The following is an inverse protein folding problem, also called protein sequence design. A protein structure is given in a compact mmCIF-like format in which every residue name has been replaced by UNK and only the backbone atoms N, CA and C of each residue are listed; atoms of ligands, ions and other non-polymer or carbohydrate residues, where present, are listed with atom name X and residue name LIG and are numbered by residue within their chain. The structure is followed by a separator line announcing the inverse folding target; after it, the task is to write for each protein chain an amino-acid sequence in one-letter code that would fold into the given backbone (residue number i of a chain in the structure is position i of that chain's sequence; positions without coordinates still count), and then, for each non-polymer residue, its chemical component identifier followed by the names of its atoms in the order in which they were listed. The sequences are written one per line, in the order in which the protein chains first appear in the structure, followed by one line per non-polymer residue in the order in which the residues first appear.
data_IF_805828417655
#
_entry.id   IF_805828417655
#
_cell.length_a   1.000
_cell.length_b   1.000
_cell.length_c   1.000
_cell.angle_alpha   90.00
_cell.angle_beta   90.00
_cell.angle_gamma   90.00
#
_symmetry.space_group_name_H-M   'P 1'
#
loop_
_entity.id
_entity.type
_entity.pdbx_description
1 polymer ?
#
# COMPACT_ATOMS: atom_id res chain seq x y z
N UNK A 1 -21.17 9.49 29.37
CA UNK A 1 -19.85 10.11 28.71
C UNK A 1 -18.59 9.40 28.60
N UNK A 2 -18.08 9.54 27.52
CA UNK A 2 -16.70 8.34 26.88
C UNK A 2 -15.80 8.75 27.60
N UNK A 3 -15.02 8.17 28.70
CA UNK A 3 -13.56 8.64 28.76
C UNK A 3 -12.63 7.70 28.60
N UNK A 4 -12.28 7.65 26.94
CA UNK A 4 -11.82 6.39 26.22
C UNK A 4 -10.85 7.32 25.27
N UNK A 5 -11.17 8.83 25.62
CA UNK A 5 -10.22 9.64 24.69
C UNK A 5 -8.75 10.22 25.08
N UNK A 6 -8.38 9.65 26.58
CA UNK A 6 -7.17 10.44 26.91
C UNK A 6 -5.66 9.79 26.95
N UNK A 7 -5.41 8.15 26.84
CA UNK A 7 -4.75 7.32 26.86
C UNK A 7 -4.02 7.46 25.61
N UNK A 8 -4.50 6.45 24.48
CA UNK A 8 -4.08 6.43 23.13
C UNK A 8 -3.64 7.90 22.36
N UNK A 9 -4.02 8.93 22.55
CA UNK A 9 -3.78 10.23 22.04
C UNK A 9 -2.55 10.61 22.42
N UNK A 10 -2.39 10.51 23.91
CA UNK A 10 -0.81 10.26 24.60
C UNK A 10 0.69 9.48 23.94
N UNK A 11 0.01 8.25 23.92
CA UNK A 11 0.96 7.29 23.18
C UNK A 11 1.15 7.16 21.81
N UNK A 12 0.31 8.03 21.13
CA UNK A 12 0.52 8.38 19.14
C UNK A 12 1.14 9.60 19.48
N UNK A 13 1.19 10.82 19.66
CA UNK A 13 2.41 11.79 20.22
C UNK A 13 3.50 11.32 20.51
N UNK A 14 3.55 10.14 21.55
CA UNK A 14 5.05 9.76 21.93
C UNK A 14 5.94 8.96 20.56
N UNK A 15 5.10 8.50 19.60
CA UNK A 15 5.96 8.09 18.21
C UNK A 15 6.59 8.66 17.14
N UNK A 16 7.79 8.37 17.48
CA UNK A 16 9.18 9.20 16.97
C UNK A 16 8.62 9.62 15.29
N UNK A 17 7.84 8.91 14.26
CA UNK A 17 7.13 9.24 13.33
C UNK A 17 6.39 10.48 13.15
N UNK A 18 5.74 10.86 14.59
CA UNK A 18 4.97 12.04 14.19
C UNK A 18 5.75 13.40 14.56
N UNK A 19 7.28 13.03 15.15
CA UNK A 19 8.42 14.64 15.29
C UNK A 19 8.88 14.31 13.68
N UNK A 20 8.81 13.23 12.93
CA UNK A 20 9.82 13.67 11.61
C UNK A 20 9.10 14.38 10.64
N UNK A 21 9.78 14.82 9.76
CA UNK A 21 8.93 15.69 8.69
C UNK A 21 8.48 14.87 7.85
N UNK A 22 6.83 15.36 7.34
CA UNK A 22 5.70 14.84 7.22
C UNK A 22 5.87 14.39 5.80
N UNK A 23 7.10 15.16 5.36
CA UNK A 23 6.90 14.43 3.62
C UNK A 23 8.43 13.62 3.15
N UNK A 24 8.59 13.32 4.71
CA UNK A 24 9.80 11.85 4.10
C UNK A 24 8.86 11.28 4.48
N UNK A 25 7.65 11.03 5.46
CA UNK A 25 6.82 9.89 6.11
C UNK A 25 5.80 9.47 4.82
N UNK A 26 5.44 10.50 3.81
CA UNK A 26 4.83 10.26 2.85
C UNK A 26 5.95 9.60 1.69
N UNK A 27 6.99 10.30 1.44
CA UNK A 27 7.78 9.37 0.32
C UNK A 27 8.55 7.86 1.03
N UNK A 28 8.53 7.81 2.27
CA UNK A 28 8.63 6.61 2.47
C UNK A 28 7.39 5.73 2.65
N UNK A 29 6.08 6.08 2.76
CA UNK A 29 4.95 5.10 2.68
C UNK A 29 4.55 4.94 1.13
N UNK A 30 4.99 6.16 0.12
CA UNK A 30 4.57 6.00 -1.35
C UNK A 30 5.93 4.59 -1.84
N UNK A 31 7.32 4.72 -1.36
CA UNK A 31 8.61 4.17 -2.10
C UNK A 31 8.08 2.59 -1.45
N UNK A 32 7.30 2.16 0.55
CA UNK A 32 7.07 0.91 0.53
C UNK A 32 5.96 0.37 0.16
N UNK A 33 4.87 1.06 -0.58
CA UNK A 33 3.75 0.58 -1.51
C UNK A 33 4.02 0.35 -2.85
N UNK A 34 4.90 1.07 -3.10
CA UNK A 34 5.05 0.70 -5.06
C UNK A 34 5.47 -0.11 -5.30
N UNK A 35 4.71 -1.03 -6.15
CA UNK A 35 5.35 -2.35 -6.76
C UNK A 35 6.11 -2.36 -7.63
N UNK A 36 6.96 -2.59 -7.39
CA UNK A 36 8.02 -3.20 -8.93
C UNK A 36 7.32 -3.94 -10.14
N UNK A 37 6.54 -4.92 -9.54
CA UNK A 37 5.93 -5.80 -11.02
C UNK A 37 4.41 -6.25 -10.34
N UNK A 38 3.92 -5.95 -11.37
CA UNK A 38 2.40 -6.73 -11.30
C UNK A 38 2.35 -8.25 -12.38
N UNK A 39 0.90 -8.16 -12.15
CA UNK A 39 0.14 -9.74 -13.20
C UNK A 39 -0.71 -8.69 -14.16
N UNK A 40 -0.61 -8.54 -15.02
CA UNK A 40 -1.69 -8.57 -16.06
C UNK A 40 -2.28 -10.22 -16.81
N UNK A 41 -3.62 -10.16 -17.07
CA UNK A 41 -4.61 -11.00 -17.49
C UNK A 41 -3.98 -10.69 -19.08
N UNK A 42 -3.74 -12.32 -19.89
CA UNK A 42 -3.53 -12.40 -21.39
C UNK A 42 -3.83 -13.74 -21.63
N UNK A 43 -4.66 -13.58 -22.82
CA UNK A 43 -5.03 -15.23 -23.19
C UNK A 43 -3.78 -15.79 -23.84
N UNK A 44 -3.68 -17.27 -23.65
CA UNK A 44 -2.42 -17.58 -23.80
C UNK A 44 -3.16 -19.48 -24.14
N UNK A 45 -2.94 -19.93 -25.51
CA UNK A 45 -3.63 -21.36 -25.35
C UNK A 45 -4.72 -21.38 -25.34
N UNK A 46 -5.72 -20.16 -25.34
CA UNK A 46 -7.65 -20.92 -25.21
C UNK A 46 -7.60 -20.26 -24.08
N UNK A 47 -6.56 -20.38 -22.94
CA UNK A 47 -6.88 -19.88 -21.34
C UNK A 47 -6.11 -18.74 -20.83
N UNK A 48 -7.05 -18.18 -20.12
CA UNK A 48 -6.53 -16.58 -19.56
C UNK A 48 -5.64 -17.05 -18.49
N UNK A 49 -4.21 -16.45 -18.88
CA UNK A 49 -3.13 -16.69 -17.55
C UNK A 49 -2.99 -15.15 -16.65
N UNK A 50 -2.23 -15.28 -15.92
CA UNK A 50 -1.62 -13.99 -15.24
C UNK A 50 -0.42 -13.55 -15.34
N UNK A 51 0.04 -13.22 -16.55
CA UNK A 51 1.64 -12.52 -16.94
C UNK A 51 2.18 -11.92 -15.96
N UNK A 52 3.08 -12.05 -15.56
CA UNK A 52 3.97 -11.19 -14.44
C UNK A 52 4.64 -9.94 -15.68
N UNK A 53 4.22 -8.39 -15.14
CA UNK A 53 5.29 -7.13 -15.85
C UNK A 53 5.55 -6.67 -15.23
N UNK A 54 7.08 -6.35 -15.44
CA UNK A 54 7.29 -4.77 -15.00
C UNK A 54 6.83 -3.84 -14.77
N UNK A 55 6.72 -2.90 -13.79
CA UNK A 55 5.85 -1.73 -14.01
C UNK A 55 6.92 -0.68 -13.97
N UNK A 56 6.35 0.47 -14.81
CA UNK A 56 7.49 1.60 -14.79
C UNK A 56 7.28 2.58 -13.77
N UNK A 57 8.56 3.83 -13.19
CA UNK A 57 8.59 4.62 -11.95
C UNK A 57 6.87 4.79 -11.52
N UNK A 58 6.46 5.71 -13.10
CA UNK A 58 5.37 6.74 -13.09
C UNK A 58 4.15 5.78 -12.51
N UNK A 59 3.67 4.54 -13.28
CA UNK A 59 2.62 3.88 -12.99
C UNK A 59 2.89 3.04 -12.05
N UNK A 60 3.98 2.94 -11.21
CA UNK A 60 3.91 2.35 -9.98
C UNK A 60 3.93 3.17 -8.86
N UNK A 61 4.14 4.60 -8.73
CA UNK A 61 3.53 5.21 -7.92
C UNK A 61 2.37 5.87 -7.98
N UNK A 62 1.55 5.56 -9.42
CA UNK A 62 -0.10 5.66 -9.65
C UNK A 62 -0.63 5.05 -9.16
N UNK A 63 -0.66 3.58 -8.72
CA UNK A 63 -1.25 2.18 -8.19
C UNK A 63 -0.62 2.38 -6.66
N UNK A 64 0.26 3.05 -6.01
CA UNK A 64 0.84 3.10 -4.64
C UNK A 64 -0.21 4.26 -4.19
N UNK A 65 -0.04 5.08 -4.93
CA UNK A 65 -1.30 6.32 -4.46
C UNK A 65 -2.62 5.79 -4.31
N UNK A 66 -3.03 4.98 -5.32
CA UNK A 66 -4.62 4.62 -5.46
C UNK A 66 -4.74 3.27 -4.38
N UNK A 67 -3.91 2.53 -3.97
CA UNK A 67 -4.06 1.79 -3.16
C UNK A 67 -3.74 2.18 -1.73
N UNK A 68 -3.35 3.33 -1.75
CA UNK A 68 -3.73 4.17 -0.17
C UNK A 68 -4.51 4.61 -0.15
N UNK A 69 -4.79 5.17 -1.04
CA UNK A 69 -6.65 6.35 -0.83
C UNK A 69 -7.40 5.25 -0.62
N UNK A 70 -7.29 3.30 -1.66
CA UNK A 70 -8.47 2.86 -1.18
C UNK A 70 -8.52 1.70 0.05
N UNK A 71 -7.22 1.86 0.47
CA UNK A 71 -6.94 1.71 2.03
C UNK A 71 -7.47 2.66 3.18
N UNK A 72 -7.12 3.78 2.46
CA UNK A 72 -7.26 4.84 4.55
C UNK A 72 -8.87 4.97 3.62
N UNK A 73 -9.95 4.30 2.44
CA UNK A 73 -11.31 5.13 2.41
C UNK A 73 -12.20 3.79 3.05
N UNK A 74 -11.64 2.25 3.15
CA UNK A 74 -11.70 1.16 3.65
C UNK A 74 -11.98 1.17 5.50
N UNK A 75 -10.91 2.26 5.64
CA UNK A 75 -10.37 2.33 7.16
C UNK A 75 -11.43 2.85 8.11
N UNK A 76 -11.77 2.06 8.85
CA UNK A 76 -12.91 2.40 10.58
C UNK A 76 -11.96 4.13 11.01
N UNK A 77 -13.21 4.73 11.20
CA UNK A 77 -13.21 5.83 11.63
C UNK A 77 -13.62 6.85 11.10
N UNK A 78 -14.26 8.03 11.56
CA UNK A 78 -15.23 9.26 11.54
C UNK A 78 -14.63 10.33 10.46
N UNK A 79 -13.28 10.64 10.40
CA UNK A 79 -12.82 11.86 9.14
C UNK A 79 -11.74 11.30 8.49
N UNK A 80 -11.80 10.96 6.88
CA UNK A 80 -11.13 10.66 5.78
C UNK A 80 -9.52 11.24 6.32
N UNK A 81 -9.74 12.60 6.82
CA UNK A 81 -8.26 13.24 7.28
C UNK A 81 -7.15 12.46 8.21
N UNK A 82 -8.16 11.37 9.02
CA UNK A 82 -7.58 10.89 9.93
C UNK A 82 -7.50 9.37 9.86
N UNK A 83 -8.12 8.76 8.72
CA UNK A 83 -8.00 7.34 8.21
C UNK A 83 -6.95 7.32 7.32
N UNK A 84 -6.74 8.54 6.21
CA UNK A 84 -5.64 9.37 5.70
C UNK A 84 -4.47 9.01 6.19
N UNK A 85 -3.68 9.79 7.79
CA UNK A 85 -3.10 10.05 8.11
C UNK A 85 -2.59 8.31 9.11
N UNK A 86 -3.40 7.72 9.42
CA UNK A 86 -3.18 6.51 10.19
C UNK A 86 -2.42 5.40 9.12
N UNK A 87 -3.34 5.17 7.74
CA UNK A 87 -2.64 4.40 6.60
C UNK A 87 -0.80 4.92 5.77
N UNK A 88 -0.99 6.11 6.22
CA UNK A 88 0.47 6.46 5.56
C UNK A 88 1.55 6.39 6.96
N UNK A 89 1.36 6.29 8.44
CA UNK A 89 1.67 5.89 9.28
C UNK A 89 2.60 4.32 9.33
N UNK A 90 1.49 3.50 9.14
CA UNK A 90 1.54 2.38 9.15
C UNK A 90 2.27 1.81 7.51
N UNK A 91 1.89 2.85 6.85
CA UNK A 91 2.87 1.99 5.47
C UNK A 91 3.95 2.74 5.34
N UNK A 92 4.37 3.16 6.27
CA UNK A 92 6.04 3.97 6.29
C UNK A 92 6.37 3.30 7.72
N UNK A 93 5.89 2.57 8.02
CA UNK A 93 6.28 1.32 8.86
C UNK A 93 6.36 0.00 8.51
N UNK A 94 6.05 -0.08 7.25
CA UNK A 94 5.82 -1.66 6.63
C UNK A 94 4.46 -2.28 7.20
N UNK A 95 3.41 -1.73 7.43
CA UNK A 95 2.37 -2.20 7.71
C UNK A 95 1.28 -1.62 6.95
N UNK A 96 0.14 -2.28 7.14
CA UNK A 96 -1.35 -1.79 6.34
C UNK A 96 -2.34 -2.54 5.22
N UNK A 97 -2.77 -2.21 4.98
CA UNK A 97 -3.69 -2.95 3.69
C UNK A 97 -3.22 -2.63 2.77
N UNK A 98 -2.32 -1.04 2.08
CA UNK A 98 -2.15 -0.83 0.67
C UNK A 98 -0.18 -2.13 0.95
N UNK A 99 0.19 -2.00 1.94
CA UNK A 99 1.60 -2.74 1.81
C UNK A 99 0.99 -4.32 1.61
N UNK A 100 0.24 -4.49 2.40
CA UNK A 100 -0.31 -6.09 2.36
C UNK A 100 -0.62 -6.36 0.55
N UNK A 101 -1.14 -5.11 -0.05
CA UNK A 101 -1.77 -5.47 -1.45
C UNK A 101 -0.58 -5.19 -2.40
N UNK A 102 0.63 -4.77 -1.79
CA UNK A 102 1.66 -4.88 -2.61
C UNK A 102 2.51 -6.18 -2.43
N UNK A 103 2.54 -6.65 -1.20
CA UNK A 103 2.95 -8.16 -1.08
C UNK A 103 2.06 -9.45 -1.87
N UNK A 104 0.77 -9.41 -1.58
CA UNK A 104 -0.03 -10.12 -2.32
C UNK A 104 -0.04 -10.35 -3.81
N UNK A 105 0.10 -8.96 -4.45
CA UNK A 105 0.62 -8.45 -5.74
C UNK A 105 2.22 -9.08 -6.57
N UNK A 106 3.26 -8.94 -5.40
CA UNK A 106 4.57 -9.70 -5.81
C UNK A 106 4.02 -11.23 -5.63
N UNK A 107 3.47 -11.95 -4.51
CA UNK A 107 3.45 -13.20 -4.13
C UNK A 107 2.40 -13.78 -6.02
N UNK A 108 1.44 -12.85 -6.15
CA UNK A 108 1.00 -13.29 -7.02
C UNK A 108 2.01 -13.21 -8.44
N UNK A 109 2.48 -12.47 -8.87
CA UNK A 109 3.40 -12.80 -9.99
C UNK A 109 4.76 -13.78 -9.98
N UNK A 110 5.29 -13.88 -8.54
CA UNK A 110 6.14 -14.78 -8.20
C UNK A 110 5.75 -16.26 -8.83
N UNK A 111 4.57 -16.39 -8.33
CA UNK A 111 3.90 -17.49 -8.17
C UNK A 111 3.22 -17.86 -10.24
N UNK A 112 3.37 -16.82 -10.39
CA UNK A 112 3.43 -16.89 -12.00
C UNK A 112 4.12 -16.56 -12.93
N UNK A 113 5.38 -17.22 -12.41
CA UNK A 113 6.89 -16.61 -13.16
C UNK A 113 7.15 -17.34 -14.33
N UNK A 114 6.58 -18.39 -14.29
CA UNK A 114 6.32 -19.22 -15.68
C UNK A 114 6.41 -18.80 -16.81
N UNK A 115 5.31 -17.53 -16.39
CA UNK A 115 4.77 -17.30 -17.29
C UNK A 115 5.32 -15.73 -18.06
N UNK A 116 6.15 -15.42 -17.57
CA UNK A 116 6.65 -14.46 -17.76
C UNK A 116 7.10 -14.08 -19.40
N UNK A 117 7.18 -15.33 -20.06
CA UNK A 117 7.94 -15.44 -21.71
C UNK A 117 7.14 -14.95 -22.23
N UNK A 118 5.50 -15.01 -21.89
CA UNK A 118 4.80 -14.33 -22.56
C UNK A 118 4.07 -12.57 -22.47
N UNK A 119 4.75 -11.84 -21.97
CA UNK A 119 4.79 -10.51 -21.72
C UNK A 119 4.73 -9.73 -23.07
#
# INVERSE_FOLDING_TARGET
MSRRGTAEEKTAKSDPIYQTNPLSVLRQAIHGVTPGIAVKARRVGGSTQQVPIEIGSTQGKALAIRWLLAASRKRPGRNMAFKLSSELVDAAKGSGDAIRKREETHKMAESNRAFAHFR
#
